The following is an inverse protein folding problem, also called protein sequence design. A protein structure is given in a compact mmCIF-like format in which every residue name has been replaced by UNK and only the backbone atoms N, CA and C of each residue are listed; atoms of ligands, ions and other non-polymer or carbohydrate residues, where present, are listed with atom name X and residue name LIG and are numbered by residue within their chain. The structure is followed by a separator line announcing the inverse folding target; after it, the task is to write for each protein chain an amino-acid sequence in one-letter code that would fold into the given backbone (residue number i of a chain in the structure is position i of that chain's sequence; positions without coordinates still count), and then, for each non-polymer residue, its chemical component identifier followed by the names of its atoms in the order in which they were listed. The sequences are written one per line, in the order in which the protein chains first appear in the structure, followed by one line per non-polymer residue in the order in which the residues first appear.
data_IF_031630323757
#
_entry.id   IF_031630323757
#
_cell.length_a   1.000
_cell.length_b   1.000
_cell.length_c   1.000
_cell.angle_alpha   90.00
_cell.angle_beta   90.00
_cell.angle_gamma   90.00
#
_symmetry.space_group_name_H-M   'P 1'
#
loop_
_entity.id
_entity.type
_entity.pdbx_description
1 polymer ?
#
# COMPACT_ATOMS: atom_id res chain seq x y z
N UNK A 1 -1.83 1.14 -12.55
CA UNK A 1 -2.69 1.03 -13.93
C UNK A 1 -3.59 2.48 -14.10
N UNK A 2 -3.15 3.06 -15.29
CA UNK A 2 -3.89 4.01 -15.83
C UNK A 2 -3.64 2.87 -17.16
N UNK A 3 -5.49 2.90 -17.45
CA UNK A 3 -5.77 2.13 -18.24
C UNK A 3 -5.15 3.01 -19.46
N UNK A 4 -4.73 2.36 -20.90
CA UNK A 4 -4.29 2.93 -22.08
C UNK A 4 -6.12 2.92 -22.06
N UNK A 5 -6.13 4.02 -22.82
CA UNK A 5 -7.61 4.52 -23.32
C UNK A 5 -8.40 3.41 -23.95
N UNK A 6 -9.45 3.13 -23.25
CA UNK A 6 -10.21 1.88 -23.21
C UNK A 6 -10.99 2.28 -24.59
N UNK A 7 -11.20 3.05 -24.93
CA UNK A 7 -12.03 3.88 -26.30
C UNK A 7 -11.24 3.05 -27.42
N UNK A 8 -9.92 3.53 -27.74
CA UNK A 8 -8.79 2.61 -29.05
C UNK A 8 -9.07 1.41 -28.91
N UNK A 9 -8.92 0.47 -27.73
CA UNK A 9 -8.97 -0.83 -27.35
C UNK A 9 -9.94 -1.68 -27.84
N UNK A 10 -11.57 -1.08 -27.36
CA UNK A 10 -12.66 -1.44 -27.38
C UNK A 10 -12.73 -1.30 -29.34
N UNK A 11 -12.88 0.28 -30.17
CA UNK A 11 -13.03 -0.18 -31.40
C UNK A 11 -12.05 -0.89 -32.15
N UNK A 12 -10.88 -0.97 -31.58
CA UNK A 12 -9.77 -1.81 -32.58
C UNK A 12 -10.54 -3.60 -32.04
N UNK A 13 -10.88 -3.77 -30.92
CA UNK A 13 -11.42 -5.00 -30.63
C UNK A 13 -12.53 -5.41 -31.66
N UNK A 14 -13.48 -4.05 -32.20
CA UNK A 14 -14.08 -4.47 -32.81
C UNK A 14 -13.84 -4.86 -34.37
N UNK A 15 -13.00 -3.87 -34.73
CA UNK A 15 -12.38 -3.47 -35.93
C UNK A 15 -11.44 -5.38 -36.13
N UNK A 16 -10.73 -5.94 -35.49
CA UNK A 16 -10.16 -6.58 -35.41
C UNK A 16 -10.93 -8.28 -35.44
N UNK A 17 -12.22 -7.78 -34.86
CA UNK A 17 -13.42 -8.74 -34.80
C UNK A 17 -14.32 -8.77 -35.99
N UNK A 18 -14.31 -7.63 -36.55
CA UNK A 18 -15.11 -7.76 -37.79
C UNK A 18 -14.29 -8.08 -39.20
N UNK A 19 -13.06 -8.12 -38.88
CA UNK A 19 -12.12 -8.84 -40.14
C UNK A 19 -12.50 -10.93 -40.26
N UNK A 20 -12.92 -11.51 -39.15
CA UNK A 20 -13.22 -12.73 -39.64
C UNK A 20 -14.13 -13.03 -40.72
N UNK A 21 -14.57 -12.32 -41.32
CA UNK A 21 -15.11 -12.75 -42.87
C UNK A 21 -13.72 -13.39 -43.61
N UNK A 22 -12.71 -13.37 -43.18
CA UNK A 22 -11.77 -14.26 -44.57
C UNK A 22 -11.54 -15.54 -43.67
N UNK A 23 -11.15 -16.57 -44.57
CA UNK A 23 -11.01 -17.78 -44.19
C UNK A 23 -9.14 -17.68 -43.37
N UNK A 24 -8.76 -17.96 -42.36
CA UNK A 24 -7.11 -17.78 -41.63
C UNK A 24 -6.56 -17.61 -42.17
N UNK A 25 -6.46 -18.84 -43.30
CA UNK A 25 -5.58 -18.85 -44.59
C UNK A 25 -5.07 -17.61 -45.48
N UNK A 26 -5.95 -17.29 -45.80
CA UNK A 26 -6.51 -15.90 -46.92
C UNK A 26 -5.97 -14.45 -46.20
N UNK A 27 -6.41 -14.38 -44.90
CA UNK A 27 -6.01 -13.38 -44.04
C UNK A 27 -4.51 -13.27 -44.07
N UNK A 28 -3.68 -14.95 -43.25
CA UNK A 28 -2.22 -15.26 -42.97
C UNK A 28 -1.30 -14.97 -44.05
N UNK A 29 -2.05 -15.03 -45.52
CA UNK A 29 -1.04 -14.52 -46.51
C UNK A 29 -0.97 -12.96 -46.76
N UNK A 30 -2.04 -12.28 -46.67
CA UNK A 30 -1.76 -10.84 -46.70
C UNK A 30 -1.45 -10.01 -45.38
N UNK A 31 -1.24 -10.54 -44.37
CA UNK A 31 -0.46 -10.11 -42.99
C UNK A 31 0.81 -9.00 -43.43
N UNK A 32 0.72 -7.99 -43.73
CA UNK A 32 1.74 -6.64 -43.55
C UNK A 32 2.26 -6.31 -42.17
N UNK A 33 2.91 -5.67 -41.60
CA UNK A 33 4.04 -5.43 -40.61
C UNK A 33 3.14 -4.69 -39.65
N UNK A 34 1.94 -3.94 -39.95
CA UNK A 34 1.09 -3.36 -38.86
C UNK A 34 0.24 -3.84 -38.86
N UNK A 35 -0.55 -5.14 -39.29
CA UNK A 35 -1.00 -5.94 -39.06
C UNK A 35 -0.49 -7.32 -37.95
N UNK A 36 0.35 -7.59 -38.23
CA UNK A 36 1.12 -8.75 -37.92
C UNK A 36 1.64 -7.86 -36.44
N UNK A 37 2.17 -6.95 -36.19
CA UNK A 37 2.21 -5.97 -34.56
C UNK A 37 0.91 -5.94 -33.96
N UNK A 38 -0.22 -5.25 -34.63
CA UNK A 38 -1.16 -5.43 -33.86
C UNK A 38 -1.98 -6.52 -33.55
N UNK A 39 -2.12 -7.49 -34.09
CA UNK A 39 -2.40 -8.94 -34.18
C UNK A 39 -1.65 -9.75 -32.65
N UNK A 40 -0.38 -9.28 -33.08
CA UNK A 40 0.24 -10.31 -31.69
C UNK A 40 -0.01 -9.63 -30.75
N UNK A 41 -0.36 -8.42 -30.13
CA UNK A 41 -0.12 -7.39 -29.09
C UNK A 41 -1.85 -7.94 -28.59
N UNK A 42 -2.78 -7.67 -29.73
CA UNK A 42 -4.00 -8.27 -29.12
C UNK A 42 -4.17 -9.63 -28.60
N UNK A 43 -3.42 -10.95 -29.39
CA UNK A 43 -3.45 -12.59 -29.04
C UNK A 43 -2.44 -12.48 -27.45
N UNK A 44 -1.28 -11.34 -27.46
CA UNK A 44 -0.61 -11.56 -26.32
C UNK A 44 -1.41 -11.19 -25.23
N UNK A 45 -2.65 -10.57 -25.26
CA UNK A 45 -3.16 -9.97 -24.53
C UNK A 45 -4.58 -10.63 -24.00
N UNK A 46 -4.40 -11.34 -24.87
CA UNK A 46 -5.74 -12.70 -24.80
C UNK A 46 -5.44 -14.08 -24.18
N UNK A 47 -3.67 -13.95 -24.00
CA UNK A 47 -3.03 -15.17 -23.49
C UNK A 47 -2.80 -16.29 -24.47
N UNK A 48 -3.02 -15.78 -25.49
CA UNK A 48 -2.45 -16.59 -26.93
C UNK A 48 -1.28 -16.59 -27.40
N UNK A 49 -0.53 -17.14 -26.35
CA UNK A 49 1.04 -17.00 -26.35
C UNK A 49 1.72 -17.32 -27.91
N UNK A 50 1.95 -18.83 -28.28
CA UNK A 50 2.28 -19.37 -29.13
C UNK A 50 1.83 -18.53 -30.78
N UNK A 51 0.76 -18.30 -31.11
CA UNK A 51 0.22 -17.32 -31.84
C UNK A 51 0.54 -15.68 -31.70
N UNK A 52 0.79 -15.24 -30.54
CA UNK A 52 1.33 -13.97 -30.92
C UNK A 52 2.58 -14.10 -31.00
N UNK A 53 3.55 -14.45 -30.50
CA UNK A 53 5.20 -15.38 -31.10
C UNK A 53 5.18 -15.57 -32.48
N UNK A 54 4.31 -15.87 -33.40
CA UNK A 54 4.13 -16.37 -34.62
C UNK A 54 3.75 -14.89 -35.46
N UNK A 55 2.96 -13.64 -35.00
CA UNK A 55 2.63 -12.76 -35.30
C UNK A 55 4.21 -11.54 -35.00
N UNK A 56 4.76 -11.74 -34.13
CA UNK A 56 5.88 -11.16 -33.56
C UNK A 56 7.03 -11.19 -34.77
N UNK A 57 7.46 -12.60 -34.85
CA UNK A 57 8.10 -13.23 -35.89
C UNK A 57 8.31 -12.53 -36.89
N UNK A 58 6.95 -12.64 -37.47
CA UNK A 58 6.78 -12.02 -38.66
C UNK A 58 6.98 -10.84 -38.80
N UNK A 59 5.89 -9.82 -38.13
CA UNK A 59 6.80 -8.92 -38.25
C UNK A 59 8.55 -8.03 -38.17
N UNK A 60 8.70 -9.21 -37.38
CA UNK A 60 10.45 -9.11 -37.26
C UNK A 60 10.87 -9.19 -38.22
N UNK A 61 10.53 -10.18 -39.46
CA UNK A 61 10.63 -10.33 -40.83
C UNK A 61 10.63 -9.20 -41.57
N UNK A 62 9.77 -8.36 -41.03
CA UNK A 62 9.31 -7.74 -42.72
C UNK A 62 9.62 -6.09 -42.09
N UNK A 63 9.87 -6.07 -40.59
CA UNK A 63 10.66 -4.93 -40.04
C UNK A 63 11.92 -4.02 -40.69
N UNK A 64 12.79 -4.97 -41.12
CA UNK A 64 13.95 -4.23 -42.07
C UNK A 64 14.01 -3.39 -42.49
N UNK A 65 12.77 -2.85 -43.38
CA UNK A 65 12.96 -1.52 -44.00
C UNK A 65 12.11 -0.70 -43.47
N UNK A 66 11.73 -1.07 -42.33
CA UNK A 66 10.80 0.47 -41.65
C UNK A 66 11.50 1.36 -40.83
N UNK A 67 10.85 2.14 -41.04
CA UNK A 67 11.80 2.83 -40.19
C UNK A 67 11.94 2.98 -38.52
N UNK A 68 12.80 4.11 -37.90
CA UNK A 68 13.10 4.06 -36.47
C UNK A 68 11.77 3.86 -35.57
N UNK A 69 10.49 4.54 -35.71
CA UNK A 69 9.24 4.70 -34.97
C UNK A 69 8.41 3.21 -35.45
N UNK A 70 8.52 2.64 -36.25
CA UNK A 70 8.11 1.29 -36.40
C UNK A 70 8.44 0.05 -35.59
N UNK A 71 10.12 0.42 -35.76
CA UNK A 71 11.17 -1.10 -35.09
C UNK A 71 10.80 -1.08 -33.82
N UNK A 72 10.85 0.56 -33.52
CA UNK A 72 10.82 0.83 -31.65
C UNK A 72 9.37 -0.25 -30.70
N UNK A 73 7.92 0.45 -32.27
CA UNK A 73 7.18 -0.07 -31.87
C UNK A 73 6.81 -1.64 -31.77
N UNK A 74 7.78 -2.57 -32.77
CA UNK A 74 7.50 -3.79 -32.61
C UNK A 74 7.95 -3.93 -31.41
N UNK A 75 9.69 -3.90 -31.14
CA UNK A 75 10.27 -4.43 -29.65
C UNK A 75 9.68 -3.83 -28.78
N UNK A 76 8.86 -2.44 -28.57
CA UNK A 76 7.70 -2.40 -27.36
C UNK A 76 6.64 -3.03 -27.06
N UNK A 77 6.19 -3.93 -28.21
CA UNK A 77 5.35 -5.18 -28.59
C UNK A 77 6.04 -6.27 -28.16
N UNK A 78 6.87 -7.20 -28.19
CA UNK A 78 7.76 -8.21 -28.17
C UNK A 78 7.93 -8.20 -26.64
N UNK A 79 8.42 -6.66 -25.88
CA UNK A 79 9.00 -6.58 -24.60
C UNK A 79 7.81 -7.00 -23.63
N UNK A 80 6.35 -6.23 -24.30
CA UNK A 80 5.31 -6.30 -23.58
C UNK A 80 5.21 -8.13 -23.66
N UNK A 81 4.96 -8.38 -24.34
CA UNK A 81 5.08 -9.73 -24.42
C UNK A 81 5.72 -10.63 -23.86
N UNK A 82 6.72 -10.99 -23.44
CA UNK A 82 7.54 -11.35 -22.78
C UNK A 82 7.49 -11.33 -21.07
N UNK A 83 7.02 -10.12 -20.99
CA UNK A 83 6.94 -9.70 -19.43
C UNK A 83 5.75 -10.71 -19.60
N UNK A 84 4.81 -10.70 -20.30
CA UNK A 84 3.32 -11.54 -19.78
C UNK A 84 3.44 -13.05 -19.99
N UNK A 85 4.76 -13.71 -20.88
CA UNK A 85 5.08 -15.00 -20.61
C UNK A 85 6.22 -14.80 -19.19
N UNK A 86 6.22 -14.21 -18.67
CA UNK A 86 7.30 -13.89 -17.56
C UNK A 86 8.62 -14.01 -17.91
N UNK A 87 8.98 -14.06 -18.94
CA UNK A 87 10.49 -14.28 -20.00
C UNK A 87 11.21 -13.27 -19.93
N UNK A 88 11.53 -12.65 -18.33
CA UNK A 88 12.32 -11.12 -17.82
C UNK A 88 13.48 -10.38 -18.87
N UNK A 89 14.38 -11.85 -18.88
CA UNK A 89 15.74 -11.84 -19.44
C UNK A 89 15.33 -11.05 -21.14
N UNK A 90 14.52 -11.89 -21.77
CA UNK A 90 14.29 -11.52 -23.27
C UNK A 90 13.10 -10.13 -23.12
N UNK A 91 12.36 -9.84 -22.17
CA UNK A 91 11.96 -8.74 -22.49
C UNK A 91 13.04 -7.61 -21.90
N UNK A 92 13.67 -7.38 -21.42
CA UNK A 92 15.23 -6.66 -20.98
C UNK A 92 16.13 -6.41 -22.94
N UNK A 93 16.12 -7.68 -23.49
CA UNK A 93 16.79 -7.39 -24.28
C UNK A 93 15.67 -6.19 -25.39
N UNK A 94 14.64 -6.70 -25.59
CA UNK A 94 13.55 -5.95 -26.17
C UNK A 94 13.30 -4.29 -26.06
N UNK A 95 13.52 -4.04 -24.46
CA UNK A 95 13.71 -2.88 -23.88
C UNK A 95 14.84 -2.20 -24.17
N UNK A 96 16.18 -2.74 -24.50
CA UNK A 96 17.43 -2.19 -24.75
C UNK A 96 17.41 -2.20 -26.95
N UNK A 97 16.54 -2.63 -26.93
CA UNK A 97 16.11 -2.34 -28.64
C UNK A 97 15.18 -1.40 -28.90
N UNK A 98 14.16 -0.80 -27.95
CA UNK A 98 13.78 -0.04 -28.12
C UNK A 98 14.33 1.46 -27.93
N UNK A 99 14.94 1.41 -26.78
CA UNK A 99 16.52 2.45 -26.50
C UNK A 99 17.37 3.08 -28.00
N UNK A 100 17.77 1.91 -28.45
CA UNK A 100 18.45 2.11 -29.37
C UNK A 100 17.65 2.64 -30.17
N UNK A 101 16.40 2.58 -30.83
CA UNK A 101 15.48 3.08 -31.88
C UNK A 101 14.54 4.22 -31.71
N UNK A 102 14.59 4.44 -30.45
CA UNK A 102 13.41 5.51 -29.66
C UNK A 102 14.60 6.59 -28.68
N UNK A 103 15.77 6.63 -29.14
CA UNK A 103 16.86 7.22 -28.32
C UNK A 103 16.37 8.70 -27.25
N UNK A 104 15.77 9.28 -27.84
CA UNK A 104 14.92 10.81 -27.58
C UNK A 104 13.76 10.87 -26.68
N UNK A 105 12.82 9.39 -27.17
CA UNK A 105 11.68 9.62 -26.93
C UNK A 105 10.58 9.60 -28.06
N UNK A 106 10.71 10.10 -29.21
CA UNK A 106 10.26 10.93 -30.20
C UNK A 106 9.18 10.11 -31.02
N UNK A 107 9.46 8.60 -30.90
CA UNK A 107 8.42 7.40 -31.40
C UNK A 107 7.50 7.34 -30.48
N UNK A 108 7.80 7.53 -28.85
CA UNK A 108 6.70 7.63 -28.11
C UNK A 108 6.51 6.11 -27.35
N UNK A 109 7.59 5.02 -27.55
CA UNK A 109 7.49 4.17 -26.61
C UNK A 109 8.89 4.11 -25.22
N UNK A 110 9.49 4.88 -25.65
CA UNK A 110 10.85 4.67 -24.83
C UNK A 110 10.07 4.52 -23.29
N UNK A 111 9.33 5.53 -22.87
CA UNK A 111 8.96 6.10 -21.79
C UNK A 111 8.14 4.35 -21.09
N UNK A 112 7.26 4.10 -21.77
CA UNK A 112 6.40 2.60 -21.79
C UNK A 112 7.36 1.29 -21.53
N UNK A 113 8.44 1.34 -22.64
CA UNK A 113 9.28 0.48 -22.55
C UNK A 113 10.19 0.25 -20.95
N UNK A 114 10.99 1.69 -20.87
CA UNK A 114 11.32 1.71 -19.68
C UNK A 114 10.55 1.32 -18.43
N UNK A 115 9.39 1.81 -18.15
CA UNK A 115 8.40 1.77 -17.11
C UNK A 115 8.24 -0.11 -17.06
N UNK A 116 8.54 -0.94 -18.08
CA UNK A 116 8.29 -2.25 -18.13
C UNK A 116 9.20 -2.72 -16.71
N UNK A 117 10.62 -2.00 -16.28
CA UNK A 117 11.35 -2.77 -15.54
C UNK A 117 10.46 -2.34 -13.99
N UNK A 118 9.78 -1.73 -13.91
CA UNK A 118 9.16 -1.47 -12.61
C UNK A 118 8.08 -2.60 -12.47
N UNK A 119 7.19 -2.74 -13.56
CA UNK A 119 6.32 -3.46 -13.63
C UNK A 119 6.87 -5.36 -13.37
N UNK A 120 8.26 -5.50 -13.98
CA UNK A 120 8.83 -6.68 -14.05
C UNK A 120 8.93 -6.58 -12.45
N UNK A 121 9.68 -5.54 -11.82
CA UNK A 121 9.86 -5.49 -10.16
C UNK A 121 8.69 -5.98 -9.54
N UNK A 122 7.62 -5.48 -9.73
CA UNK A 122 6.18 -6.00 -9.33
C UNK A 122 5.94 -7.23 -9.29
N UNK A 123 5.97 -7.72 -10.71
CA UNK A 123 5.41 -9.10 -10.90
C UNK A 123 6.58 -10.12 -10.12
N UNK A 124 8.10 -10.20 -10.19
CA UNK A 124 9.13 -10.59 -9.66
C UNK A 124 8.52 -10.58 -8.01
N UNK A 125 8.20 -9.54 -7.34
CA UNK A 125 7.90 -9.58 -5.57
C UNK A 125 6.55 -10.84 -5.47
N UNK A 126 5.66 -10.65 -6.34
CA UNK A 126 4.34 -11.41 -6.54
C UNK A 126 4.46 -13.28 -6.44
N UNK A 127 5.79 -13.37 -7.17
CA UNK A 127 6.22 -14.80 -7.03
C UNK A 127 7.01 -14.83 -6.38
N UNK A 128 7.26 -13.89 -5.27
CA UNK A 128 8.22 -14.42 -3.99
C UNK A 128 9.67 -13.88 -4.39
N UNK A 129 10.35 -13.36 -5.74
CA UNK A 129 11.21 -13.52 -5.77
C UNK A 129 12.27 -11.89 -5.35
N UNK A 130 12.52 -11.54 -4.54
CA UNK A 130 12.72 -10.42 -3.97
C UNK A 130 14.10 -9.61 -4.70
N UNK A 131 15.16 -10.91 -4.59
CA UNK A 131 16.62 -10.38 -4.97
C UNK A 131 16.36 -9.25 -6.64
N UNK A 132 15.90 -10.44 -7.68
CA UNK A 132 15.50 -10.25 -9.15
C UNK A 132 14.66 -8.84 -8.84
N UNK A 133 13.69 -8.60 -8.14
CA UNK A 133 12.71 -7.58 -7.86
C UNK A 133 13.37 -6.43 -7.66
N UNK A 134 14.38 -6.52 -7.04
CA UNK A 134 15.26 -5.56 -6.48
C UNK A 134 16.50 -4.98 -7.69
N UNK A 135 16.76 -6.01 -8.33
CA UNK A 135 17.75 -5.74 -9.42
C UNK A 135 16.96 -4.96 -10.80
N UNK A 136 15.50 -5.19 -10.98
CA UNK A 136 14.74 -4.41 -11.79
C UNK A 136 14.28 -3.47 -11.29
N UNK A 137 13.98 -3.04 -10.21
CA UNK A 137 13.62 -1.73 -9.40
C UNK A 137 14.90 -0.85 -9.74
N UNK A 138 15.84 -1.18 -9.55
CA UNK A 138 17.32 -0.47 -9.60
C UNK A 138 17.69 -0.26 -11.07
N UNK A 139 17.33 -0.84 -12.32
CA UNK A 139 17.01 -0.54 -13.48
C UNK A 139 15.87 0.63 -13.95
N UNK A 140 14.83 0.46 -13.14
CA UNK A 140 13.40 1.19 -13.29
C UNK A 140 13.99 3.24 -12.72
N UNK A 141 15.12 2.82 -11.84
CA UNK A 141 15.51 4.36 -11.13
C UNK A 141 16.54 4.85 -12.27
N UNK A 142 17.33 3.44 -12.78
CA UNK A 142 18.06 4.56 -13.45
C UNK A 142 17.64 4.90 -15.11
N UNK A 143 16.52 4.35 -15.43
CA UNK A 143 15.87 4.85 -16.64
C UNK A 143 14.88 5.52 -16.31
N UNK A 144 14.48 6.40 -15.54
CA UNK A 144 13.86 7.59 -15.36
C UNK A 144 15.17 8.50 -13.72
N UNK A 145 16.31 8.22 -13.64
CA UNK A 145 16.92 9.12 -12.80
C UNK A 145 16.65 10.33 -12.48
N UNK A 146 16.34 11.16 -14.12
CA UNK A 146 16.06 12.35 -14.20
C UNK A 146 14.41 13.06 -13.54
N UNK A 147 13.89 12.09 -13.15
CA UNK A 147 12.28 12.13 -12.97
C UNK A 147 11.65 12.42 -14.57
N UNK A 148 11.76 12.11 -15.29
CA UNK A 148 11.19 13.29 -16.51
C UNK A 148 10.00 11.76 -17.01
N UNK A 149 10.06 10.99 -17.06
CA UNK A 149 9.39 9.61 -17.40
C UNK A 149 7.64 9.72 -16.00
N UNK A 150 7.95 10.00 -14.93
CA UNK A 150 6.95 10.11 -13.98
C UNK A 150 6.83 9.13 -12.90
N UNK A 151 7.89 7.76 -12.58
CA UNK A 151 7.62 6.57 -12.31
C UNK A 151 9.05 6.09 -10.83
N UNK A 152 9.53 7.42 -11.18
CA UNK A 152 10.97 7.71 -10.58
C UNK A 152 10.65 7.05 -8.89
N UNK A 153 10.06 8.02 -8.28
CA UNK A 153 9.23 8.04 -7.11
C UNK A 153 8.67 6.77 -7.02
N UNK A 154 7.87 5.90 -7.95
CA UNK A 154 7.57 4.62 -7.51
C UNK A 154 8.61 3.73 -7.71
N UNK A 155 9.31 3.58 -8.08
CA UNK A 155 10.55 2.82 -8.52
C UNK A 155 11.82 2.88 -7.23
N UNK A 156 11.73 4.08 -6.57
CA UNK A 156 12.17 4.03 -5.30
C UNK A 156 11.45 3.29 -4.40
N UNK A 157 10.24 3.90 -4.31
CA UNK A 157 9.53 3.35 -3.16
C UNK A 157 9.40 2.06 -3.02
N UNK A 158 8.97 1.44 -4.23
CA UNK A 158 9.51 -0.43 -4.57
C UNK A 158 10.88 -0.76 -3.86
N UNK A 159 12.02 0.02 -3.89
CA UNK A 159 13.14 -0.57 -3.83
C UNK A 159 13.32 -0.56 -2.18
N UNK A 160 12.94 0.96 -1.45
CA UNK A 160 12.87 0.60 -0.07
C UNK A 160 11.97 -0.18 0.12
N UNK A 161 10.71 -0.75 -0.05
CA UNK A 161 9.62 -1.81 0.27
C UNK A 161 10.72 -3.12 0.03
N UNK A 162 11.53 -3.36 -1.07
CA UNK A 162 12.26 -4.10 -1.28
C UNK A 162 13.70 -4.85 -0.33
N UNK A 163 14.07 -3.91 0.40
CA UNK A 163 15.61 -3.43 1.33
C UNK A 163 14.91 -4.07 2.29
N UNK A 164 13.32 -3.17 2.45
CA UNK A 164 12.69 -3.62 4.17
C UNK A 164 12.84 -5.13 4.10
N UNK A 165 11.87 -5.99 3.07
CA UNK A 165 11.73 -7.07 3.31
C UNK A 165 13.21 -8.06 3.48
N UNK A 166 14.30 -7.79 2.60
CA UNK A 166 15.76 -8.36 2.91
C UNK A 166 16.33 -8.12 3.95
N UNK A 167 15.44 -7.30 5.07
CA UNK A 167 15.94 -6.57 6.58
C UNK A 167 16.89 -5.99 6.24
N UNK A 168 16.77 -4.82 5.48
CA UNK A 168 18.34 -3.80 5.22
C UNK A 168 16.99 -2.71 5.55
N UNK A 169 16.54 -2.41 6.57
CA UNK A 169 15.58 -1.59 7.48
C UNK A 169 16.59 0.06 7.14
N UNK A 170 17.71 -0.08 7.27
CA UNK A 170 18.67 1.37 6.87
C UNK A 170 18.68 1.71 5.90
N UNK A 171 19.14 0.84 4.71
CA UNK A 171 19.08 1.27 3.22
C UNK A 171 17.79 1.59 2.75
N UNK A 172 16.59 1.04 3.37
CA UNK A 172 14.80 1.73 3.27
C UNK A 172 14.84 2.82 3.83
N UNK A 173 15.34 3.62 4.68
CA UNK A 173 15.01 4.91 4.80
C UNK A 173 16.03 5.75 4.41
N UNK A 174 17.16 5.33 4.37
CA UNK A 174 17.88 6.22 3.38
C UNK A 174 17.19 6.72 1.97
N UNK A 175 16.59 5.75 1.29
CA UNK A 175 15.39 6.03 -0.05
C UNK A 175 14.27 6.98 0.48
N UNK A 176 14.00 6.30 1.85
CA UNK A 176 11.93 7.06 2.09
C UNK A 176 12.57 8.25 2.66
N UNK A 177 13.63 8.74 3.44
CA UNK A 177 14.20 10.19 3.43
C UNK A 177 14.58 10.95 2.36
N UNK A 178 14.91 10.44 1.65
CA UNK A 178 14.78 11.49 0.31
C UNK A 178 13.69 11.55 -0.34
N UNK A 179 12.66 10.62 -0.10
CA UNK A 179 11.20 10.82 -1.17
C UNK A 179 10.47 11.61 -0.18
N UNK A 180 10.42 11.57 1.23
CA UNK A 180 9.84 12.74 2.12
C UNK A 180 9.91 13.96 1.63
N UNK A 181 11.42 14.49 0.91
CA UNK A 181 11.52 15.96 0.75
C UNK A 181 11.69 16.13 -0.57
N UNK A 182 10.99 15.02 -1.57
CA UNK A 182 11.35 15.32 -3.03
C UNK A 182 9.54 14.90 -3.51
N UNK A 183 8.89 14.42 -2.79
CA UNK A 183 7.85 13.87 -3.64
C UNK A 183 6.69 14.99 -3.15
N UNK A 184 5.86 15.54 -3.87
CA UNK A 184 4.75 16.60 -4.11
C UNK A 184 3.61 16.10 -4.29
N UNK A 185 3.75 14.82 -5.03
CA UNK A 185 2.49 13.76 -4.20
C UNK A 185 2.35 13.09 -3.21
N UNK A 186 0.80 14.31 -2.36
CA UNK A 186 0.50 13.97 -1.29
C UNK A 186 -0.18 12.80 -0.88
N UNK A 187 -0.16 11.93 -1.83
CA UNK A 187 -0.79 9.99 -1.70
C UNK A 187 -0.07 9.27 -1.20
N UNK A 188 0.86 9.68 -2.35
CA UNK A 188 2.66 9.16 -2.63
C UNK A 188 3.51 9.17 -0.72
N UNK A 189 3.33 10.69 -0.76
CA UNK A 189 4.31 11.28 0.84
C UNK A 189 3.68 10.47 1.72
N UNK A 190 1.88 10.50 2.12
CA UNK A 190 1.33 9.36 2.90
C UNK A 190 1.75 8.22 3.24
N UNK A 191 1.72 7.60 1.99
CA UNK A 191 2.15 6.08 1.77
C UNK A 191 3.86 5.72 2.54
N UNK A 192 4.49 6.99 1.68
CA UNK A 192 6.67 6.80 2.03
C UNK A 192 6.26 7.08 3.64
N UNK A 193 5.79 7.90 4.22
CA UNK A 193 5.82 8.27 5.46
C UNK A 193 5.17 6.94 6.59
N UNK A 194 3.92 6.56 6.29
CA UNK A 194 3.94 5.72 6.47
C UNK A 194 4.46 4.20 6.50
N UNK A 195 4.90 4.12 5.74
CA UNK A 195 6.31 2.58 5.55
C UNK A 195 7.38 3.02 6.57
N UNK A 196 7.72 4.07 6.48
CA UNK A 196 9.07 4.57 7.38
C UNK A 196 8.54 4.72 8.97
N UNK A 197 7.41 5.36 9.56
CA UNK A 197 6.76 4.43 10.91
C UNK A 197 6.69 3.06 11.05
N UNK A 198 6.50 2.72 9.96
CA UNK A 198 6.13 0.86 10.28
C UNK A 198 7.78 0.96 10.23
N UNK A 199 8.88 0.70 10.01
CA UNK A 199 10.64 0.82 9.79
C UNK A 199 10.65 1.14 11.54
N UNK A 200 10.46 2.46 11.91
CA UNK A 200 10.78 2.93 13.21
C UNK A 200 10.05 1.72 14.12
N UNK A 201 8.86 1.31 13.96
CA UNK A 201 8.16 0.26 15.01
C UNK A 201 9.06 -0.90 15.15
N UNK A 202 9.46 -1.54 13.84
CA UNK A 202 9.89 -2.63 13.91
C UNK A 202 11.32 -2.73 14.61
N UNK A 203 12.32 -1.37 14.55
CA UNK A 203 13.60 -0.92 15.34
C UNK A 203 12.58 -0.30 16.91
N UNK A 204 11.50 -0.48 16.98
CA UNK A 204 11.16 -0.07 18.32
C UNK A 204 11.70 1.72 18.72
N UNK A 205 11.45 2.01 17.68
CA UNK A 205 12.10 3.68 17.94
C UNK A 205 10.86 4.48 17.58
N UNK A 206 9.84 4.25 19.14
CA UNK A 206 8.69 4.92 18.89
C UNK A 206 8.30 5.86 18.74
N UNK A 207 9.42 6.79 18.93
CA UNK A 207 9.42 8.50 18.86
C UNK A 207 9.58 8.50 17.37
N UNK A 208 10.33 8.08 17.03
CA UNK A 208 10.64 8.29 15.82
C UNK A 208 9.13 7.88 14.78
N UNK A 209 8.44 6.29 14.92
CA UNK A 209 7.38 6.05 14.63
C UNK A 209 6.47 7.24 14.67
N UNK A 210 6.18 7.86 15.78
CA UNK A 210 4.95 8.70 16.10
C UNK A 210 5.42 10.02 15.26
N UNK A 211 6.75 10.63 15.24
CA UNK A 211 6.97 11.81 14.41
C UNK A 211 6.57 11.38 13.09
N UNK A 212 6.87 10.48 12.14
CA UNK A 212 6.35 9.94 11.02
C UNK A 212 4.91 10.02 11.17
N UNK A 213 4.26 9.51 11.98
CA UNK A 213 2.58 9.47 11.61
C UNK A 213 2.04 10.96 11.65
N UNK A 214 2.85 11.35 12.69
CA UNK A 214 2.43 13.15 12.44
C UNK A 214 2.68 13.92 11.35
N UNK A 215 3.68 13.49 10.83
CA UNK A 215 3.97 14.46 9.32
C UNK A 215 2.99 13.79 8.50
N UNK A 216 2.18 12.75 8.31
CA UNK A 216 0.94 12.28 7.83
C UNK A 216 0.08 13.19 8.13
N UNK A 217 -0.76 13.05 9.63
CA UNK A 217 -1.52 14.23 9.80
C UNK A 217 -1.75 15.66 9.69
N UNK A 218 -0.38 15.57 9.30
CA UNK A 218 -0.17 17.16 8.53
C UNK A 218 -0.45 17.55 7.14
N UNK A 219 0.29 16.79 6.68
CA UNK A 219 0.37 16.20 5.17
C UNK A 219 -0.58 16.42 4.11
N UNK A 220 -1.20 15.17 4.79
CA UNK A 220 -2.65 14.35 3.69
C UNK A 220 -3.30 15.10 3.72
N UNK A 221 -4.22 15.22 2.46
CA UNK A 221 -5.72 15.67 2.48
C UNK A 221 -6.78 14.79 2.95
N UNK A 222 -6.70 13.45 2.94
CA UNK A 222 -7.30 11.99 2.98
C UNK A 222 -7.68 12.19 4.58
N UNK A 223 -8.77 12.25 4.82
CA UNK A 223 -8.70 12.14 6.31
C UNK A 223 -8.70 10.68 7.16
N UNK A 224 -8.92 9.33 6.14
CA UNK A 224 -8.78 8.16 6.29
C UNK A 224 -7.56 8.01 6.81
N UNK A 225 -7.18 8.70 5.80
CA UNK A 225 -5.40 8.32 6.14
C UNK A 225 -4.70 9.26 7.26
N UNK A 226 -5.34 10.07 7.60
CA UNK A 226 -5.13 11.09 9.03
C UNK A 226 -5.84 9.92 10.14
N UNK A 227 -6.71 9.95 10.49
CA UNK A 227 -7.07 8.77 11.25
C UNK A 227 -6.50 7.72 11.40
N UNK A 228 -6.44 6.74 10.42
CA UNK A 228 -5.08 5.74 10.42
C UNK A 228 -3.81 6.05 11.38
N UNK A 229 -3.33 7.40 11.09
CA UNK A 229 -1.90 8.09 11.51
C UNK A 229 -2.54 8.13 12.83
N UNK A 230 -3.61 9.02 13.14
CA UNK A 230 -4.02 8.94 14.39
C UNK A 230 -4.16 7.75 15.56
N UNK A 231 -4.57 6.85 15.01
CA UNK A 231 -5.22 5.91 16.01
C UNK A 231 -3.83 5.06 16.04
N UNK A 232 -2.66 5.48 15.18
CA UNK A 232 -1.73 4.69 15.27
C UNK A 232 -0.68 5.62 16.22
N UNK A 233 -0.67 6.39 17.04
CA UNK A 233 -0.04 7.49 17.51
C UNK A 233 -0.68 7.30 18.66
N UNK A 234 -2.18 7.19 18.86
CA UNK A 234 -2.73 6.97 20.22
C UNK A 234 -2.52 5.58 20.80
N UNK A 235 -2.69 4.57 19.92
CA UNK A 235 -2.14 2.92 20.41
C UNK A 235 -0.90 3.01 20.62
N UNK A 236 0.32 3.95 20.39
CA UNK A 236 1.67 3.75 20.50
C UNK A 236 1.89 4.68 22.26
N UNK A 237 1.66 5.50 22.31
CA UNK A 237 1.31 6.58 23.08
C UNK A 237 0.54 5.54 24.55
N UNK A 238 -0.46 4.96 24.40
CA UNK A 238 -1.61 4.34 25.51
C UNK A 238 -0.33 2.65 25.24
N UNK A 239 0.10 2.03 24.50
CA UNK A 239 0.45 1.01 24.97
C UNK A 239 2.27 1.07 25.39
N UNK A 240 3.15 1.51 24.92
CA UNK A 240 4.57 1.65 25.21
C UNK A 240 4.92 2.81 25.94
N UNK A 241 4.19 4.27 25.83
CA UNK A 241 4.64 5.14 26.73
C UNK A 241 4.04 5.23 28.17
N UNK A 242 2.54 4.72 28.15
CA UNK A 242 1.49 4.82 29.36
C UNK A 242 1.06 5.90 29.40
N UNK A 243 1.30 7.02 28.81
CA UNK A 243 0.53 8.23 28.74
C UNK A 243 -1.05 8.55 28.20
N UNK A 244 -1.87 7.94 28.70
CA UNK A 244 -3.34 7.48 28.67
C UNK A 244 -4.20 9.21 28.27
N UNK A 245 -4.05 9.95 28.93
CA UNK A 245 -4.16 11.10 28.46
C UNK A 245 -4.10 12.09 27.35
N UNK A 246 -2.51 11.72 26.67
CA UNK A 246 -2.09 12.05 25.46
C UNK A 246 -2.96 11.26 24.56
N UNK A 247 -2.76 9.62 25.13
CA UNK A 247 -3.09 8.80 23.84
C UNK A 247 -5.01 9.14 23.89
N UNK A 248 -5.80 9.42 25.01
CA UNK A 248 -7.01 9.84 24.37
C UNK A 248 -6.98 11.19 23.56
N UNK A 249 -7.00 12.39 24.13
CA UNK A 249 -6.64 13.46 22.97
C UNK A 249 -6.31 13.34 21.48
N UNK A 250 -5.37 11.68 21.35
CA UNK A 250 -5.11 11.78 20.09
C UNK A 250 -6.56 11.06 19.10
N UNK A 251 -7.48 10.19 20.17
CA UNK A 251 -8.36 9.32 19.49
C UNK A 251 -9.50 10.52 19.68
N UNK A 252 -9.47 11.89 20.13
CA UNK A 252 -10.45 12.16 19.99
C UNK A 252 -10.76 13.38 19.07
N UNK A 253 -9.02 13.76 18.57
CA UNK A 253 -8.98 14.46 17.52
C UNK A 253 -9.40 13.34 16.03
N UNK A 254 -8.60 12.26 16.32
CA UNK A 254 -9.22 10.86 15.15
C UNK A 254 -11.10 11.24 15.05
N UNK A 255 -11.66 11.73 16.29
CA UNK A 255 -13.29 11.77 15.99
C UNK A 255 -13.52 12.76 15.51
N UNK A 256 -12.62 14.10 15.50
CA UNK A 256 -13.11 15.26 15.05
C UNK A 256 -13.07 15.27 13.78
N UNK A 257 -11.58 15.13 12.94
CA UNK A 257 -11.50 15.22 11.80
C UNK A 257 -12.24 14.75 10.77
N UNK A 258 -13.12 13.35 10.94
CA UNK A 258 -14.01 13.29 10.18
C UNK A 258 -15.55 12.99 10.33
N UNK A 259 -16.50 12.86 9.68
CA UNK A 259 -17.61 12.85 9.66
C UNK A 259 -18.12 11.22 9.04
N UNK A 260 -16.78 10.56 8.95
CA UNK A 260 -17.38 9.57 8.57
C UNK A 260 -17.69 8.47 9.98
N UNK A 261 -18.81 8.05 9.69
CA UNK A 261 -19.22 6.88 11.01
C UNK A 261 -18.16 5.78 11.36
N UNK A 262 -17.55 5.16 10.56
CA UNK A 262 -16.90 4.16 10.77
C UNK A 262 -15.43 5.07 11.34
N UNK A 263 -14.76 5.80 11.20
CA UNK A 263 -13.69 6.86 11.79
C UNK A 263 -14.32 7.48 13.12
N UNK A 264 -15.22 7.89 13.33
CA UNK A 264 -16.02 7.89 14.89
C UNK A 264 -15.89 7.19 15.75
N UNK A 265 -16.69 5.88 15.52
CA UNK A 265 -17.01 4.44 16.22
C UNK A 265 -15.71 4.07 16.62
N UNK A 266 -14.75 3.85 15.60
CA UNK A 266 -13.21 3.59 15.95
C UNK A 266 -12.83 4.26 17.31
N UNK A 267 -12.74 5.32 16.95
CA UNK A 267 -12.27 6.46 17.90
C UNK A 267 -12.64 6.56 19.35
N UNK A 268 -14.40 6.11 19.59
CA UNK A 268 -14.64 6.34 20.75
C UNK A 268 -14.21 4.66 21.49
N UNK A 269 -14.38 4.03 20.52
CA UNK A 269 -13.69 2.45 20.82
C UNK A 269 -12.43 2.78 22.02
N UNK A 270 -11.63 2.85 21.11
CA UNK A 270 -10.33 3.34 21.31
C UNK A 270 -10.01 4.19 22.99
N UNK A 271 -10.86 5.14 22.56
CA UNK A 271 -10.90 5.85 24.16
C UNK A 271 -11.72 5.22 25.58
N UNK A 272 -12.81 4.50 25.05
CA UNK A 272 -13.32 3.52 26.02
C UNK A 272 -11.89 2.43 26.25
N UNK A 273 -11.14 1.64 25.35
CA UNK A 273 -10.40 0.89 26.10
C UNK A 273 -8.96 1.83 26.48
N UNK A 274 -8.99 2.93 26.34
CA UNK A 274 -7.86 3.44 27.49
C UNK A 274 -8.30 3.98 28.58
N UNK A 275 -9.58 4.40 28.95
CA UNK A 275 -10.03 4.50 30.11
C UNK A 275 -10.28 3.32 31.14
N UNK A 276 -10.37 1.62 30.33
CA UNK A 276 -10.40 0.42 31.13
C UNK A 276 -9.58 0.34 31.39
N UNK A 277 -8.05 0.88 31.01
CA UNK A 277 -6.49 0.69 31.24
C UNK A 277 -6.38 1.29 32.25
N UNK A 278 -6.95 2.84 32.47
CA UNK A 278 -6.88 3.22 33.67
C UNK A 278 -7.73 3.43 34.63
N UNK A 279 -8.84 1.41 34.70
CA UNK A 279 -9.35 1.36 35.43
C UNK A 279 -10.56 2.14 36.14
N UNK A 280 -10.62 3.39 35.04
CA UNK A 280 -11.94 4.01 35.28
C UNK A 280 -13.37 3.69 34.51
N UNK A 281 -13.83 2.89 35.01
CA UNK A 281 -14.53 1.78 34.27
C UNK A 281 -15.90 2.32 34.24
N UNK A 282 -16.75 3.73 35.02
CA UNK A 282 -17.42 4.23 34.34
C UNK A 282 -17.48 5.01 33.40
N UNK A 283 -16.17 5.84 32.97
CA UNK A 283 -16.12 6.34 32.04
C UNK A 283 -15.98 5.37 30.58
N UNK A 284 -15.34 4.44 30.74
CA UNK A 284 -15.27 3.44 30.10
C UNK A 284 -16.57 2.89 29.14
N UNK A 285 -17.20 2.19 30.05
CA UNK A 285 -18.74 1.92 29.66
C UNK A 285 -19.62 3.63 29.25
N UNK A 286 -19.53 4.39 29.58
CA UNK A 286 -20.19 5.66 29.01
C UNK A 286 -19.87 5.92 27.61
N UNK A 287 -18.53 5.60 27.26
CA UNK A 287 -17.76 6.21 25.67
C UNK A 287 -18.05 4.83 24.63
N UNK A 288 -18.62 3.51 25.27
CA UNK A 288 -18.26 2.46 24.86
C UNK A 288 -20.32 2.11 24.57
N UNK A 289 -21.29 2.59 25.25
CA UNK A 289 -22.55 2.90 25.62
C UNK A 289 -22.94 4.47 24.07
N UNK A 290 -22.02 5.12 24.31
CA UNK A 290 -21.97 6.43 23.47
C UNK A 290 -21.79 5.87 21.91
N UNK A 291 -20.64 5.12 21.60
CA UNK A 291 -20.61 4.50 20.22
C UNK A 291 -21.86 3.37 20.08
N UNK A 292 -22.34 2.65 20.80
CA UNK A 292 -23.28 1.71 20.30
C UNK A 292 -24.63 2.49 20.18
N UNK A 293 -24.77 3.34 20.59
CA UNK A 293 -25.88 4.33 20.81
C UNK A 293 -25.90 5.38 19.25
N UNK A 294 -25.02 5.43 18.94
CA UNK A 294 -24.50 6.46 17.68
C UNK A 294 -24.22 5.78 16.37
N UNK A 295 -23.42 5.10 16.71
CA UNK A 295 -23.27 4.23 15.53
C UNK A 295 -23.09 2.20 15.45
N UNK A 296 -24.45 2.04 15.50
CA UNK A 296 -24.89 1.10 15.91
C UNK A 296 -24.79 -0.63 15.01
N UNK A 297 -24.14 -0.06 13.55
CA UNK A 297 -23.86 -0.55 12.30
C UNK A 297 -22.47 -0.99 12.06
N UNK A 298 -21.58 -0.12 12.96
CA UNK A 298 -20.14 -0.16 13.52
C UNK A 298 -19.40 -0.97 13.29
N UNK A 299 -18.51 -1.87 12.88
CA UNK A 299 -17.71 -2.94 13.19
C UNK A 299 -17.02 -3.12 14.63
N UNK A 300 -16.84 -2.13 15.41
CA UNK A 300 -16.50 -2.36 16.42
C UNK A 300 -17.55 -2.86 17.70
N UNK A 301 -18.54 -2.66 17.35
CA UNK A 301 -19.93 -2.79 17.82
C UNK A 301 -19.94 -3.85 18.50
N UNK A 302 -19.43 -5.15 17.92
CA UNK A 302 -19.68 -6.61 19.12
C UNK A 302 -18.27 -6.32 20.14
N UNK A 303 -17.51 -5.70 19.83
CA UNK A 303 -15.94 -5.89 20.43
C UNK A 303 -16.78 -4.75 22.00
N UNK A 304 -17.36 -3.33 21.50
CA UNK A 304 -17.71 -2.74 22.67
C UNK A 304 -18.53 -3.22 23.13
N UNK A 305 -19.76 -4.19 23.45
CA UNK A 305 -20.75 -4.72 24.11
C UNK A 305 -19.76 -5.44 25.10
N UNK A 306 -18.69 -6.63 24.28
CA UNK A 306 -18.02 -8.10 25.30
C UNK A 306 -16.97 -6.68 26.09
N UNK A 307 -16.34 -5.93 25.85
CA UNK A 307 -15.79 -4.57 26.78
C UNK A 307 -16.61 -4.37 28.11
N UNK A 308 -17.74 -3.42 27.53
CA UNK A 308 -18.80 -3.38 28.70
C UNK A 308 -19.07 -4.52 29.86
N UNK A 309 -19.33 -5.87 29.11
CA UNK A 309 -19.40 -7.15 29.88
C UNK A 309 -17.79 -7.49 31.12
N UNK A 310 -17.22 -7.04 30.36
CA UNK A 310 -15.77 -7.54 31.12
C UNK A 310 -15.49 -6.34 32.03
N UNK A 311 -15.78 -4.79 31.78
CA UNK A 311 -15.47 -4.54 32.48
C UNK A 311 -16.57 -4.12 33.71
N UNK A 312 -17.73 -4.54 33.45
CA UNK A 312 -18.40 -4.78 34.57
C UNK A 312 -18.12 -5.88 35.88
N UNK A 313 -17.69 -6.89 35.42
CA UNK A 313 -17.38 -7.76 35.75
C UNK A 313 -15.79 -7.20 36.83
N UNK A 314 -15.17 -6.54 36.21
CA UNK A 314 -13.44 -6.17 36.86
C UNK A 314 -14.71 -5.41 37.99
N UNK A 315 -15.38 -4.15 37.52
CA UNK A 315 -15.77 -3.32 38.53
C UNK A 315 -16.55 -3.90 39.96
N UNK A 316 -17.10 -5.21 39.69
CA UNK A 316 -17.78 -5.60 40.53
C UNK A 316 -16.71 -6.79 41.64
N UNK A 317 -15.53 -7.41 41.04
CA UNK A 317 -14.77 -7.80 41.47
C UNK A 317 -13.47 -7.06 42.47
N UNK A 318 -13.42 -5.74 41.91
CA UNK A 318 -12.95 -4.53 42.45
C UNK A 318 -13.81 -3.99 43.91
N UNK A 319 -14.93 -4.06 43.77
CA UNK A 319 -15.87 -3.55 45.12
C UNK A 319 -15.75 -4.74 45.97
N UNK A 320 -15.67 -5.71 45.82
CA UNK A 320 -15.97 -6.86 46.61
C UNK A 320 -14.60 -6.86 47.45
N UNK A 321 -13.38 -6.82 46.72
CA UNK A 321 -12.18 -6.74 47.42
C UNK A 321 -11.79 -5.39 48.28
N UNK A 322 -12.79 -4.19 47.61
CA UNK A 322 -12.19 -3.07 48.47
C UNK A 322 -13.15 -3.10 49.80
N UNK A 323 -14.01 -3.85 49.91
CA UNK A 323 -15.02 -4.38 50.79
C UNK A 323 -14.10 -5.44 51.75
N UNK A 324 -13.44 -6.05 51.70
CA UNK A 324 -12.53 -7.54 52.46
C UNK A 324 -11.73 -6.57 52.84
N UNK A 325 -11.17 -5.49 52.24
CA UNK A 325 -9.68 -4.69 52.80
C UNK A 325 -10.48 -3.79 54.22
N UNK A 326 -11.87 -3.35 53.54
CA UNK A 326 -12.65 -2.35 54.92
C UNK A 326 -12.94 -3.78 56.15
N UNK A 327 -12.84 -4.80 56.27
CA UNK A 327 -13.62 -5.72 57.27
C UNK A 327 -12.24 -5.92 57.89
N UNK A 328 -11.01 -6.10 57.18
CA UNK A 328 -9.47 -6.66 57.19
C UNK A 328 -8.78 -5.35 58.56
N UNK A 329 -8.91 -4.12 57.67
CA UNK A 329 -8.16 -3.30 58.34
C UNK A 329 -9.52 -2.58 59.81
N UNK A 330 -10.58 -2.54 59.88
CA UNK A 330 -11.96 -2.83 60.95
C UNK A 330 -11.18 -4.03 61.85
N UNK A 331 -10.40 -5.17 61.63
CA UNK A 331 -10.30 -6.38 62.59
C UNK A 331 -8.29 -5.84 63.37
N UNK A 332 -7.80 -5.54 62.63
CA UNK A 332 -6.57 -5.18 63.09
C UNK A 332 -6.54 -3.36 64.04
N UNK A 333 -7.65 -2.45 63.56
CA UNK A 333 -7.60 -1.63 64.53
C UNK A 333 -8.35 -1.80 66.06
N UNK A 334 -9.38 -2.77 65.92
CA UNK A 334 -10.00 -3.49 67.41
C UNK A 334 -8.91 -4.06 67.99
N UNK A 335 -7.92 -5.11 67.22
CA UNK A 335 -7.00 -5.73 67.84
C UNK A 335 -5.23 -4.41 68.51
N UNK A 336 -5.40 -3.70 68.09
CA UNK A 336 -4.48 -2.76 68.58
C UNK A 336 -5.11 -1.80 69.94
N UNK A 337 -6.47 -1.07 69.44
CA UNK A 337 -7.30 -0.86 71.00
C UNK A 337 -7.81 -1.40 71.66
N UNK A 338 -7.44 -2.77 71.62
CA UNK A 338 -7.15 -3.87 73.31
C UNK A 338 -5.54 -4.07 73.50
N UNK A 339 -4.81 -4.28 72.85
CA UNK A 339 -3.17 -4.01 73.42
C UNK A 339 -3.02 -2.83 73.83
N UNK A 340 -3.93 -1.76 74.13
CA UNK A 340 -3.25 -0.80 74.51
C UNK A 340 -3.71 0.03 75.83
N UNK A 341 -5.02 -0.91 76.27
CA UNK A 341 -5.60 -0.98 77.29
C UNK A 341 -5.14 -1.99 78.56
N UNK A 342 -4.01 -2.77 78.27
CA UNK A 342 -3.07 -3.67 79.07
C UNK A 342 -2.08 -2.68 79.27
#
# INVERSE_FOLDING_TARGET
MQLFKVDETISFVGDCLEYPKLKKEEAEKQMDFDWSLKYGRVLSLCGKHEEADKCYRRAEKLAKDKDAKAKAGLYFGQASHAVRKCEYGEAEEYINKVEEFDKDGAAGFLKDARKLYLDIANALLRVRKPDDAKKYADKAIEADKDGKFGFLNDARFLKAQLLSMGRDNDGALKILLVLEKEVKDKELLAKVLNFSGNIYLRKKDYDGAIAKFEAIVKAADDDKDKARALSRIGLYIHLEKKEYEKAIARFEEMHNISEDRQIKAAALYYIGVVYVRMEKYDMAIAKFNEMIKKYPDSPPVRRAKAQIEQVEKLKAQAAKEKEKEKEEEGKEEKKEGENKKE
#
